data_IF_057169278942
#
_entry.id   IF_057169278942
#
_cell.length_a   1.000
_cell.length_b   1.000
_cell.length_c   1.000
_cell.angle_alpha   90.00
_cell.angle_beta   90.00
_cell.angle_gamma   90.00
#
_symmetry.space_group_name_H-M   'P 1'
#
loop_
_entity.id
_entity.type
_entity.pdbx_description
1 polymer ?
#
# COMPACT_ATOMS: atom_id res chain seq x y z
N UNK A 1 -36.20 -19.52 10.11
CA UNK A 1 -34.96 -19.50 9.31
C UNK A 1 -35.06 -18.39 8.06
N UNK A 2 -34.46 -17.51 8.21
CA UNK A 2 -33.55 -16.68 7.05
C UNK A 2 -33.29 -15.28 7.11
N UNK A 3 -32.08 -14.46 6.41
CA UNK A 3 -32.05 -12.98 6.63
C UNK A 3 -31.52 -12.28 7.24
N UNK A 4 -31.34 -12.50 8.49
CA UNK A 4 -31.07 -11.78 9.81
C UNK A 4 -29.23 -11.97 10.13
N UNK A 5 -28.81 -12.95 9.62
CA UNK A 5 -27.45 -13.67 9.84
C UNK A 5 -26.36 -13.24 8.67
N UNK A 6 -26.95 -12.96 7.14
CA UNK A 6 -25.98 -12.72 6.49
C UNK A 6 -25.52 -11.28 5.89
N UNK A 7 -25.83 -10.22 7.34
CA UNK A 7 -25.26 -8.89 6.75
C UNK A 7 -24.92 -8.30 7.80
N UNK A 8 -24.52 -9.35 9.39
CA UNK A 8 -23.28 -8.55 9.61
C UNK A 8 -22.07 -9.59 9.53
N UNK A 9 -21.82 -9.72 8.26
CA UNK A 9 -20.55 -9.92 7.68
C UNK A 9 -20.29 -9.23 6.76
N UNK A 10 -21.05 -8.24 6.44
CA UNK A 10 -20.90 -7.43 5.34
C UNK A 10 -19.83 -6.10 5.59
N UNK A 11 -19.13 -5.50 5.06
CA UNK A 11 -18.54 -4.04 5.14
C UNK A 11 -18.61 -3.29 3.99
N UNK A 12 -19.02 -2.10 3.94
CA UNK A 12 -18.51 -1.09 3.18
C UNK A 12 -17.49 0.10 3.46
N UNK A 13 -16.31 0.02 3.12
CA UNK A 13 -15.32 0.95 2.98
C UNK A 13 -15.58 2.04 2.31
N UNK A 14 -15.80 3.69 3.02
CA UNK A 14 -16.63 4.52 2.54
C UNK A 14 -14.89 5.53 2.55
N UNK A 15 -14.73 6.22 1.21
CA UNK A 15 -13.02 6.84 1.49
C UNK A 15 -13.82 8.13 0.41
N UNK A 16 -15.10 8.11 0.45
CA UNK A 16 -15.50 10.15 -0.30
C UNK A 16 -16.03 10.63 0.89
N UNK A 17 -15.47 12.41 1.19
CA UNK A 17 -15.82 12.74 2.03
C UNK A 17 -17.00 13.88 1.64
N UNK A 18 -18.68 13.52 2.84
CA UNK A 18 -19.67 14.64 2.31
C UNK A 18 -20.33 13.87 1.73
N UNK A 19 -20.10 12.81 1.12
CA UNK A 19 -21.25 12.63 -0.09
C UNK A 19 -21.88 11.69 0.96
N UNK A 20 -23.41 11.88 0.72
CA UNK A 20 -24.50 10.69 0.81
C UNK A 20 -23.81 9.64 1.13
N UNK A 21 -23.98 8.81 1.73
CA UNK A 21 -23.56 7.32 2.26
C UNK A 21 -24.55 6.74 1.71
N UNK A 22 -24.96 5.76 0.90
CA UNK A 22 -25.62 4.74 0.36
C UNK A 22 -26.31 4.14 1.48
N UNK A 23 -27.49 3.75 1.33
CA UNK A 23 -28.19 2.49 2.60
C UNK A 23 -27.45 1.23 2.01
N UNK A 24 -26.58 0.68 3.54
CA UNK A 24 -26.19 -0.64 3.62
C UNK A 24 -26.47 -1.48 4.40
N UNK A 25 -27.00 -2.61 3.91
CA UNK A 25 -27.43 -3.12 5.16
C UNK A 25 -25.83 -3.83 6.35
N UNK A 26 -25.08 -3.65 6.12
CA UNK A 26 -23.93 -3.67 7.17
C UNK A 26 -23.07 -2.72 7.90
N UNK A 27 -22.42 -3.08 8.18
CA UNK A 27 -21.50 -2.33 8.70
C UNK A 27 -20.85 -0.87 7.96
N UNK A 28 -20.68 -0.05 8.43
CA UNK A 28 -20.03 1.12 7.09
C UNK A 28 -18.85 1.45 8.10
N UNK A 29 -17.74 1.44 7.58
CA UNK A 29 -16.61 2.18 7.75
C UNK A 29 -15.89 3.45 7.35
N UNK A 30 -16.14 4.43 7.86
CA UNK A 30 -15.74 5.77 7.22
C UNK A 30 -13.93 5.54 7.01
N UNK A 31 -13.24 6.20 5.95
CA UNK A 31 -11.64 5.79 5.45
C UNK A 31 -11.33 7.33 6.06
N UNK A 32 -12.02 7.91 6.05
CA UNK A 32 -11.93 9.73 5.60
C UNK A 32 -11.90 10.37 7.11
N UNK A 33 -13.35 10.27 7.25
CA UNK A 33 -14.02 10.91 8.59
C UNK A 33 -13.80 10.74 10.04
N UNK A 34 -14.05 11.36 10.74
CA UNK A 34 -14.10 11.24 12.18
C UNK A 34 -15.30 10.68 13.08
N UNK A 35 -15.93 11.58 11.78
CA UNK A 35 -17.46 10.83 12.68
C UNK A 35 -18.30 9.50 12.89
N UNK A 36 -19.09 9.00 13.86
CA UNK A 36 -19.35 8.03 13.71
C UNK A 36 -21.14 8.30 13.91
N UNK A 37 -21.99 7.11 13.73
CA UNK A 37 -23.17 6.64 14.33
C UNK A 37 -23.71 5.35 14.41
N UNK A 38 -23.39 5.00 15.64
CA UNK A 38 -23.85 3.55 16.27
C UNK A 38 -25.37 2.83 15.90
N UNK A 39 -26.15 3.77 15.84
CA UNK A 39 -27.20 3.26 15.49
C UNK A 39 -27.43 2.93 13.93
N UNK A 40 -26.70 3.02 13.14
CA UNK A 40 -26.97 2.95 11.62
C UNK A 40 -25.52 1.95 11.38
N UNK A 41 -24.73 1.57 12.43
CA UNK A 41 -23.84 0.64 12.46
C UNK A 41 -22.42 1.41 11.22
N UNK A 42 -22.56 2.55 11.68
CA UNK A 42 -21.56 3.56 10.58
C UNK A 42 -20.14 3.95 11.62
N UNK A 43 -19.27 3.81 11.64
CA UNK A 43 -17.79 3.66 12.51
C UNK A 43 -16.51 4.68 11.45
N UNK A 44 -15.70 4.93 12.42
CA UNK A 44 -14.93 5.58 12.12
C UNK A 44 -13.14 5.05 12.21
N UNK A 45 -12.55 4.62 10.78
CA UNK A 45 -11.18 4.28 10.84
C UNK A 45 -10.30 5.20 11.92
N UNK A 46 -9.94 6.49 11.46
CA UNK A 46 -9.80 7.34 11.96
C UNK A 46 -9.55 7.45 13.62
N UNK A 47 -10.65 7.51 14.42
CA UNK A 47 -11.09 7.01 15.44
C UNK A 47 -10.72 5.79 15.91
N UNK A 48 -11.06 4.77 15.36
CA UNK A 48 -10.82 3.88 15.60
C UNK A 48 -8.81 3.19 15.87
N UNK A 49 -8.27 4.14 15.13
CA UNK A 49 -6.84 4.08 15.16
C UNK A 49 -6.24 4.85 16.58
N UNK A 50 -7.00 6.04 16.91
CA UNK A 50 -7.02 6.96 17.87
C UNK A 50 -6.85 5.92 19.24
N UNK A 51 -7.86 5.50 19.04
CA UNK A 51 -8.38 4.61 20.43
C UNK A 51 -7.63 3.31 20.36
N UNK A 52 -6.82 2.92 19.59
CA UNK A 52 -6.28 1.81 19.56
C UNK A 52 -4.40 2.10 19.21
N UNK A 53 -4.33 3.42 19.76
CA UNK A 53 -2.75 4.27 18.69
C UNK A 53 -1.41 3.56 19.55
N UNK A 54 -1.44 2.86 20.62
CA UNK A 54 -0.52 2.49 20.76
C UNK A 54 0.21 0.68 20.85
N UNK A 55 -1.01 0.10 20.47
CA UNK A 55 -1.53 -1.34 19.86
C UNK A 55 -1.12 -1.44 18.31
N UNK A 56 -1.71 -0.10 18.13
CA UNK A 56 -1.41 -0.16 16.02
C UNK A 56 0.21 0.52 15.95
N UNK A 57 0.52 1.35 16.78
CA UNK A 57 2.10 1.78 17.07
C UNK A 57 3.09 0.17 17.10
N UNK A 58 2.51 -0.56 18.25
CA UNK A 58 3.46 -1.77 18.25
C UNK A 58 3.35 -3.13 16.71
N UNK A 59 2.41 -3.27 16.76
CA UNK A 59 2.30 -4.23 15.78
C UNK A 59 2.66 -3.44 14.31
N UNK A 60 2.48 -1.81 14.02
CA UNK A 60 3.28 -1.40 13.04
C UNK A 60 5.00 -1.57 13.10
N UNK A 61 5.47 -1.37 14.32
CA UNK A 61 7.07 -1.58 14.85
C UNK A 61 7.18 -2.85 14.54
N UNK A 62 6.47 -4.15 15.08
CA UNK A 62 6.44 -5.41 14.69
C UNK A 62 6.89 -6.04 13.53
N UNK A 63 6.19 -5.19 12.31
CA UNK A 63 6.23 -5.81 11.02
C UNK A 63 7.23 -4.90 10.14
N UNK A 64 7.59 -3.47 10.74
CA UNK A 64 8.76 -3.10 10.70
C UNK A 64 10.26 -4.36 10.65
N UNK A 65 10.13 -4.55 11.83
CA UNK A 65 11.24 -5.49 12.75
C UNK A 65 11.44 -7.03 11.73
N UNK A 66 10.29 -7.58 11.50
CA UNK A 66 10.25 -8.68 10.66
C UNK A 66 10.22 -7.87 9.08
N UNK A 67 10.15 -7.03 8.68
CA UNK A 67 10.23 -6.63 7.37
C UNK A 67 12.22 -6.65 7.13
N UNK A 68 12.34 -5.98 8.19
CA UNK A 68 13.65 -5.55 8.25
C UNK A 68 15.03 -7.38 8.25
N UNK A 69 14.21 -8.10 8.80
CA UNK A 69 15.01 -9.73 8.67
C UNK A 69 14.90 -10.54 7.62
N UNK A 70 13.86 -9.77 6.47
CA UNK A 70 14.13 -10.45 5.18
C UNK A 70 15.03 -10.65 4.40
N UNK A 71 15.15 -11.83 4.09
CA UNK A 71 16.28 -12.17 3.53
C UNK A 71 16.37 -11.96 2.00
N UNK A 72 17.52 -11.46 1.12
CA UNK A 72 17.62 -11.23 -0.28
C UNK A 72 19.17 -11.81 -0.68
N UNK A 73 19.51 -12.88 -0.92
CA UNK A 73 20.37 -13.27 -1.92
C UNK A 73 21.24 -13.83 -0.65
N UNK A 74 20.27 -14.48 0.55
CA UNK A 74 20.89 -14.66 1.97
C UNK A 74 21.24 -13.82 2.62
N UNK A 75 20.83 -12.32 2.42
CA UNK A 75 21.15 -11.19 3.60
C UNK A 75 20.42 -10.53 3.68
N UNK A 76 19.60 -10.23 5.30
CA UNK A 76 18.91 -9.81 5.43
C UNK A 76 18.53 -8.27 5.09
N UNK A 77 17.57 -7.83 4.79
CA UNK A 77 17.33 -6.12 4.50
C UNK A 77 18.22 -5.28 5.06
N UNK A 78 18.18 -5.23 6.39
CA UNK A 78 18.84 -4.68 7.51
C UNK A 78 20.44 -4.73 7.20
N UNK A 79 20.79 -5.94 7.17
CA UNK A 79 22.27 -5.98 6.45
C UNK A 79 22.64 -5.15 5.32
N UNK A 80 21.82 -5.52 4.30
CA UNK A 80 21.89 -5.07 3.06
C UNK A 80 22.19 -3.38 2.77
N UNK A 81 21.54 -2.84 4.22
CA UNK A 81 21.76 -1.12 4.33
C UNK A 81 22.87 -1.03 5.77
N UNK A 82 23.34 -1.31 5.89
CA UNK A 82 24.52 -1.68 6.85
C UNK A 82 25.78 -0.35 6.12
N UNK A 83 25.94 0.73 7.03
CA UNK A 83 26.81 1.79 6.25
C UNK A 83 28.00 1.73 7.02
N UNK A 84 28.18 0.96 8.39
CA UNK A 84 29.44 0.30 9.00
C UNK A 84 28.54 -0.71 9.93
N UNK A 85 30.10 -0.92 10.99
CA UNK A 85 29.59 -2.49 11.82
C UNK A 85 28.45 -1.79 12.58
N UNK A 86 27.27 -2.70 13.19
CA UNK A 86 26.19 -2.50 13.98
C UNK A 86 25.18 -1.23 13.59
N UNK A 87 25.56 -0.48 12.46
CA UNK A 87 24.94 0.40 12.01
C UNK A 87 23.72 0.77 10.79
N UNK A 88 22.71 0.26 10.68
CA UNK A 88 22.67 0.29 9.04
C UNK A 88 21.07 1.33 9.20
N UNK A 89 21.60 1.83 7.56
CA UNK A 89 20.78 3.22 7.15
C UNK A 89 19.03 2.28 7.27
N UNK A 90 18.65 1.51 7.22
CA UNK A 90 17.42 0.90 7.87
C UNK A 90 16.61 1.65 8.81
N UNK A 91 17.22 2.17 9.83
CA UNK A 91 16.73 2.56 10.90
C UNK A 91 16.15 4.16 10.84
N UNK A 92 16.99 4.59 9.75
CA UNK A 92 17.17 5.90 9.35
C UNK A 92 16.06 6.18 7.92
N UNK A 93 15.24 5.37 7.63
CA UNK A 93 14.32 5.48 6.48
C UNK A 93 12.92 6.17 7.01
N UNK A 94 12.46 6.96 6.05
CA UNK A 94 11.29 7.56 6.63
C UNK A 94 9.88 6.53 7.19
N UNK A 95 10.06 5.18 6.39
CA UNK A 95 9.44 4.10 6.93
C UNK A 95 9.29 4.00 8.51
N UNK A 96 10.78 3.86 8.96
CA UNK A 96 11.01 3.70 10.30
C UNK A 96 10.99 4.88 10.76
N UNK A 97 11.43 6.18 10.88
CA UNK A 97 11.19 7.14 11.72
C UNK A 97 10.40 7.66 12.23
N UNK A 98 9.07 7.09 11.66
CA UNK A 98 7.90 6.69 11.95
C UNK A 98 7.05 8.08 12.78
N UNK A 99 7.16 9.05 11.84
CA UNK A 99 6.05 10.86 12.20
C UNK A 99 4.99 10.55 11.53
N UNK A 100 3.72 10.60 12.59
CA UNK A 100 2.42 10.78 12.34
C UNK A 100 1.80 12.11 10.87
N UNK A 101 2.90 12.78 11.41
CA UNK A 101 2.36 14.11 10.64
C UNK A 101 3.56 14.29 9.06
N UNK A 102 4.21 13.56 9.17
CA UNK A 102 5.41 13.40 7.98
C UNK A 102 5.13 12.56 6.72
N UNK A 103 5.01 11.30 6.88
CA UNK A 103 4.63 10.32 6.23
C UNK A 103 3.14 9.70 5.78
N UNK A 104 3.00 10.37 5.03
CA UNK A 104 1.16 10.01 4.57
C UNK A 104 1.58 8.03 4.20
N UNK A 105 2.27 7.68 4.09
CA UNK A 105 3.21 5.80 3.73
C UNK A 105 2.60 5.44 5.07
N UNK A 106 3.18 5.78 6.48
CA UNK A 106 2.38 5.38 7.34
C UNK A 106 1.14 5.02 7.90
N UNK A 107 0.86 5.96 7.61
CA UNK A 107 -1.05 6.62 7.70
C UNK A 107 -1.61 5.91 6.94
N UNK A 108 -1.68 5.42 5.69
CA UNK A 108 -1.78 4.58 5.17
C UNK A 108 -1.85 2.86 5.59
N UNK A 109 -0.35 2.64 5.95
CA UNK A 109 -0.11 1.28 6.69
C UNK A 109 -1.17 1.33 7.90
N UNK A 110 -0.92 2.16 8.87
CA UNK A 110 -1.79 2.30 9.73
C UNK A 110 -3.06 1.58 10.29
N UNK A 111 -4.10 2.53 8.27
CA UNK A 111 -5.42 2.39 8.13
C UNK A 111 -5.97 1.28 8.31
N UNK A 112 -4.56 0.18 7.44
CA UNK A 112 -4.94 -1.16 6.95
C UNK A 112 -4.77 -2.15 8.30
N UNK A 113 -3.60 -1.78 8.86
CA UNK A 113 -3.59 -2.85 9.74
C UNK A 113 -4.82 -2.66 10.93
N UNK A 114 -5.46 -1.30 11.12
CA UNK A 114 -6.85 -1.39 11.60
C UNK A 114 -7.98 -2.22 10.64
N UNK A 115 -7.72 -1.84 10.05
CA UNK A 115 -8.81 -2.60 8.55
C UNK A 115 -8.71 -4.43 9.34
N UNK A 116 -7.61 -4.91 9.13
CA UNK A 116 -7.02 -5.77 9.11
C UNK A 116 -7.57 -6.64 10.56
N UNK A 117 -7.28 -5.98 11.75
CA UNK A 117 -8.12 -6.01 12.86
C UNK A 117 -9.54 -6.33 13.11
N UNK A 118 -9.97 -5.00 12.42
CA UNK A 118 -11.65 -4.76 12.44
C UNK A 118 -12.30 -5.95 11.62
N UNK A 119 -11.55 -7.08 10.36
CA UNK A 119 -12.22 -7.68 9.73
C UNK A 119 -12.27 -8.88 10.17
N UNK A 120 -10.74 -9.17 11.15
CA UNK A 120 -10.59 -10.67 11.97
C UNK A 120 -11.67 -10.49 12.92
N UNK A 121 -11.73 -9.22 13.52
CA UNK A 121 -13.00 -9.79 15.01
C UNK A 121 -13.99 -9.71 14.62
N UNK A 122 -14.39 -8.91 13.54
CA UNK A 122 -16.24 -9.20 13.27
C UNK A 122 -16.62 -10.58 12.21
N UNK A 123 -14.97 -11.42 11.98
CA UNK A 123 -15.15 -12.30 11.16
C UNK A 123 -16.07 -11.76 9.60
N UNK A 124 -15.76 -10.84 8.80
CA UNK A 124 -15.80 -10.33 7.71
C UNK A 124 -16.00 -11.12 6.38
N UNK A 125 -17.05 -11.40 5.68
CA UNK A 125 -16.80 -12.44 4.93
C UNK A 125 -17.01 -11.33 3.52
N UNK A 126 -17.08 -9.93 3.51
CA UNK A 126 -17.44 -9.54 2.30
C UNK A 126 -17.23 -7.96 2.44
N UNK A 127 -16.42 -7.30 1.56
CA UNK A 127 -15.94 -6.12 1.89
C UNK A 127 -15.98 -4.92 0.16
N UNK A 128 -17.34 -4.59 0.58
CA UNK A 128 -17.52 -3.47 -0.52
C UNK A 128 -16.65 -2.06 -0.45
N UNK A 129 -15.29 -1.68 -1.23
CA UNK A 129 -14.71 -0.70 -1.27
C UNK A 129 -15.56 0.72 -2.35
N UNK A 130 -15.67 1.59 -1.50
CA UNK A 130 -15.65 2.71 -2.94
C UNK A 130 -14.84 3.66 -2.27
N UNK A 131 -14.17 4.35 -3.14
CA UNK A 131 -12.63 5.16 -3.40
C UNK A 131 -12.33 5.08 -4.27
N UNK A 132 -12.02 6.25 -4.80
CA UNK A 132 -11.20 6.49 -6.22
C UNK A 132 -9.80 5.93 -6.48
N UNK A 133 -8.78 5.67 -4.69
CA UNK A 133 -7.78 5.62 -5.03
C UNK A 133 -7.60 4.15 -6.02
N UNK A 134 -6.78 3.99 -6.20
CA UNK A 134 -6.52 2.75 -7.55
C UNK A 134 -5.47 1.87 -6.54
N UNK A 135 -4.30 2.49 -5.66
CA UNK A 135 -3.31 1.90 -4.99
C UNK A 135 -4.42 1.32 -3.60
N UNK A 136 -5.17 1.98 -3.33
CA UNK A 136 -6.27 1.33 -1.90
C UNK A 136 -6.87 0.20 -2.41
N UNK A 137 -7.67 0.20 -3.89
CA UNK A 137 -8.44 -0.96 -4.35
C UNK A 137 -7.21 -2.00 -4.57
N UNK A 138 -6.22 -1.69 -5.31
CA UNK A 138 -5.58 -2.73 -5.78
C UNK A 138 -5.20 -3.95 -4.28
N UNK A 139 -4.43 -3.03 -3.45
CA UNK A 139 -4.00 -3.38 -1.78
C UNK A 139 -5.17 -3.49 -1.23
N UNK A 140 -6.39 -3.58 -1.12
CA UNK A 140 -7.54 -4.24 -0.44
C UNK A 140 -8.12 -5.81 -1.34
N UNK A 141 -8.16 -5.22 -2.54
CA UNK A 141 -7.95 -6.33 -3.73
C UNK A 141 -6.96 -7.91 -3.03
N UNK A 142 -5.99 -7.49 -3.21
CA UNK A 142 -5.02 -8.35 -2.60
C UNK A 142 -5.25 -9.05 -1.48
N UNK A 143 -5.89 -8.16 -0.63
CA UNK A 143 -5.88 -8.36 1.35
C UNK A 143 -7.36 -9.50 0.72
N UNK A 144 -7.79 -9.31 -0.03
CA UNK A 144 -9.66 -10.30 0.15
C UNK A 144 -8.62 -11.07 -0.71
N UNK A 145 -8.60 -11.28 -1.54
CA UNK A 145 -7.84 -12.50 -2.43
C UNK A 145 -7.45 -13.51 -1.24
N UNK A 146 -6.38 -12.62 -0.66
CA UNK A 146 -5.16 -13.85 0.08
C UNK A 146 -6.10 -14.39 1.50
N UNK A 147 -7.07 -13.32 1.88
CA UNK A 147 -7.91 -14.34 2.96
C UNK A 147 -9.15 -14.78 2.65
N UNK A 148 -9.52 -15.05 1.75
CA UNK A 148 -10.83 -15.56 0.83
C UNK A 148 -12.04 -14.54 1.09
N UNK A 149 -12.28 -13.43 0.88
CA UNK A 149 -13.08 -13.05 1.38
C UNK A 149 -13.44 -12.18 -0.25
N UNK A 150 -14.61 -12.03 0.20
CA UNK A 150 -15.70 -11.54 -1.54
C UNK A 150 -15.39 -10.38 -1.35
N UNK A 151 -15.04 -9.25 -2.25
CA UNK A 151 -14.55 -8.16 -2.46
C UNK A 151 -15.13 -7.57 -3.80
N UNK A 152 -15.69 -6.74 -3.39
CA UNK A 152 -16.74 -5.75 -4.78
C UNK A 152 -15.94 -3.77 -4.45
N UNK A 153 -16.03 -3.96 -5.82
CA UNK A 153 -15.43 -2.41 -5.59
C UNK A 153 -16.54 -1.21 -6.53
N UNK A 154 -17.18 -0.08 -5.72
CA UNK A 154 -18.04 0.63 -7.03
C UNK A 154 -16.88 1.54 -7.49
N UNK A 155 -16.27 1.69 -8.29
CA UNK A 155 -15.57 2.42 -9.13
C UNK A 155 -16.68 3.61 -9.72
N UNK A 156 -16.88 4.68 -9.55
CA UNK A 156 -17.73 5.85 -10.16
C UNK A 156 -17.61 5.78 -11.92
N UNK A 157 -17.25 4.98 -12.73
CA UNK A 157 -17.09 4.64 -14.28
C UNK A 157 -15.48 4.66 -14.11
N UNK A 158 -15.53 3.65 -15.31
CA UNK A 158 -14.21 3.91 -15.96
C UNK A 158 -13.95 5.38 -16.63
N UNK A 159 -13.96 6.38 -15.87
CA UNK A 159 -13.71 7.99 -16.66
C UNK A 159 -12.46 8.35 -16.15
N UNK A 160 -12.37 7.72 -17.74
CA UNK A 160 -11.03 7.94 -18.11
C UNK A 160 -9.51 7.91 -17.65
N UNK A 161 -9.10 7.01 -17.67
CA UNK A 161 -7.49 6.36 -17.64
C UNK A 161 -7.12 7.78 -18.88
N UNK A 162 -6.41 8.56 -18.43
CA UNK A 162 -6.01 9.76 -18.96
C UNK A 162 -5.35 9.54 -20.33
N UNK A 163 -5.70 8.87 -21.50
CA UNK A 163 -5.34 9.39 -22.64
C UNK A 163 -5.33 10.97 -22.71
N UNK A 164 -4.52 11.42 -21.55
CA UNK A 164 -3.62 12.48 -22.18
C UNK A 164 -2.07 11.58 -22.53
N UNK A 165 -1.77 11.38 -23.71
CA UNK A 165 -0.34 11.70 -23.76
C UNK A 165 0.28 13.09 -23.16
N UNK A 166 1.26 12.06 -22.20
CA UNK A 166 1.84 13.09 -21.41
C UNK A 166 2.60 13.70 -22.23
N UNK A 167 3.17 14.86 -22.08
CA UNK A 167 4.42 15.61 -23.09
C UNK A 167 5.56 15.11 -23.00
N UNK A 168 5.85 14.42 -22.54
CA UNK A 168 7.12 12.96 -23.04
C UNK A 168 7.02 11.73 -24.01
N UNK A 169 5.53 11.80 -23.97
CA UNK A 169 5.14 10.68 -25.33
C UNK A 169 5.17 11.55 -26.44
N UNK A 170 4.37 12.45 -26.69
CA UNK A 170 4.47 13.70 -27.92
C UNK A 170 6.01 13.93 -28.25
N UNK A 171 6.85 14.12 -27.34
CA UNK A 171 8.07 14.15 -27.85
C UNK A 171 9.07 12.62 -27.23
N UNK A 172 8.31 11.81 -27.46
CA UNK A 172 8.97 10.00 -28.08
C UNK A 172 8.88 10.02 -29.57
N UNK A 173 7.63 10.65 -29.64
CA UNK A 173 7.38 10.02 -30.95
C UNK A 173 7.96 10.98 -32.17
N UNK A 174 8.10 12.52 -31.87
CA UNK A 174 8.99 13.27 -32.27
C UNK A 174 10.04 12.99 -33.07
N UNK A 175 10.97 11.92 -32.43
CA UNK A 175 12.35 11.50 -31.94
C UNK A 175 12.68 10.90 -33.56
N UNK A 176 13.82 10.65 -34.14
CA UNK A 176 13.99 10.16 -34.92
C UNK A 176 14.52 8.53 -34.68
N UNK A 177 14.13 7.65 -35.60
CA UNK A 177 14.19 6.21 -35.49
C UNK A 177 15.03 5.38 -34.36
N UNK A 178 16.35 6.15 -34.72
CA UNK A 178 18.24 5.77 -34.49
C UNK A 178 17.69 5.58 -32.64
N UNK A 179 17.22 7.10 -32.06
CA UNK A 179 16.93 7.48 -30.29
C UNK A 179 15.70 7.20 -30.18
N UNK A 180 14.65 6.61 -30.61
CA UNK A 180 13.77 5.67 -30.73
C UNK A 180 14.21 4.02 -29.55
N UNK A 181 14.87 3.10 -31.00
CA UNK A 181 15.74 2.52 -30.55
C UNK A 181 16.65 2.07 -29.43
N UNK A 182 17.47 3.39 -28.93
CA UNK A 182 17.83 3.32 -28.33
C UNK A 182 17.72 3.37 -26.48
N UNK A 183 16.17 4.43 -26.86
CA UNK A 183 15.75 4.50 -25.70
C UNK A 183 14.77 3.31 -25.10
N UNK A 184 13.90 2.17 -26.41
CA UNK A 184 13.81 0.92 -26.17
C UNK A 184 14.67 0.29 -25.63
N UNK A 185 16.15 0.24 -26.10
CA UNK A 185 16.67 -0.62 -25.62
C UNK A 185 17.08 -0.44 -24.46
N UNK A 186 17.38 0.55 -24.14
CA UNK A 186 17.42 0.67 -22.36
C UNK A 186 16.62 0.26 -21.34
N UNK A 187 15.44 0.85 -21.79
CA UNK A 187 13.99 0.48 -21.18
C UNK A 187 13.95 -0.97 -21.16
N UNK A 188 14.44 -1.78 -22.09
CA UNK A 188 14.32 -3.25 -22.18
C UNK A 188 15.43 -4.28 -21.12
N UNK A 189 16.51 -3.55 -21.51
CA UNK A 189 17.63 -3.38 -20.24
C UNK A 189 17.38 -3.50 -18.94
N UNK A 190 16.66 -2.28 -18.84
CA UNK A 190 16.04 -2.07 -17.05
C UNK A 190 14.61 -3.09 -16.91
N UNK A 191 13.95 -3.10 -17.68
CA UNK A 191 12.94 -4.44 -17.81
C UNK A 191 13.60 -5.85 -17.30
N UNK A 192 14.33 -6.47 -18.13
CA UNK A 192 15.20 -7.68 -17.96
C UNK A 192 15.86 -7.96 -16.55
N UNK A 193 16.76 -6.99 -16.04
CA UNK A 193 17.10 -6.81 -14.69
C UNK A 193 16.39 -6.80 -13.59
N UNK A 194 15.14 -6.66 -13.93
CA UNK A 194 14.12 -6.38 -13.06
C UNK A 194 13.33 -7.69 -13.32
N UNK A 195 13.06 -8.47 -14.37
CA UNK A 195 12.47 -9.46 -14.48
C UNK A 195 13.22 -11.12 -13.71
N UNK A 196 14.74 -11.30 -14.12
CA UNK A 196 15.43 -12.13 -13.54
C UNK A 196 15.27 -12.06 -11.85
N UNK A 197 15.21 -10.72 -11.38
CA UNK A 197 14.85 -10.77 -9.97
C UNK A 197 13.12 -10.96 -8.99
N UNK A 198 12.01 -11.05 -10.11
CA UNK A 198 10.83 -11.28 -9.85
C UNK A 198 10.65 -12.72 -10.04
N UNK A 199 11.47 -13.84 -10.80
CA UNK A 199 11.12 -15.26 -10.22
C UNK A 199 11.94 -15.37 -9.30
N UNK A 200 12.95 -14.86 -8.02
CA UNK A 200 13.46 -15.16 -6.63
C UNK A 200 12.59 -14.65 -6.03
N UNK A 201 11.17 -13.69 -6.20
CA UNK A 201 10.56 -13.46 -4.94
C UNK A 201 9.40 -14.20 -5.30
N UNK A 202 8.88 -15.34 -5.77
CA UNK A 202 7.39 -16.19 -6.32
C UNK A 202 7.85 -16.76 -4.89
N UNK A 203 8.75 -17.51 -5.24
CA UNK A 203 9.25 -18.95 -4.58
C UNK A 203 9.56 -18.81 -2.92
N UNK A 204 9.25 -18.46 -2.35
CA UNK A 204 9.38 -18.31 -0.65
C UNK A 204 8.49 -17.90 0.33
N UNK A 205 7.13 -16.89 -0.20
CA UNK A 205 6.90 -15.68 0.85
C UNK A 205 4.97 -15.95 1.04
N UNK A 206 4.59 -16.22 1.89
CA UNK A 206 3.12 -16.35 2.25
C UNK A 206 3.14 -14.44 2.51
N UNK A 207 2.92 -13.76 2.02
CA UNK A 207 3.12 -12.06 2.37
C UNK A 207 2.14 -11.25 2.51
N UNK A 208 1.90 -10.70 4.35
CA UNK A 208 0.96 -10.48 5.01
C UNK A 208 0.59 -8.88 3.75
N UNK A 209 -0.44 -8.15 3.37
CA UNK A 209 -0.76 -7.35 2.61
C UNK A 209 0.18 -5.94 3.02
N UNK A 210 0.52 -5.90 4.47
CA UNK A 210 1.29 -4.83 4.66
C UNK A 210 2.60 -4.87 4.37
N UNK A 211 3.10 -6.15 4.08
CA UNK A 211 4.53 -6.45 3.68
C UNK A 211 4.79 -5.95 1.98
N UNK A 212 3.60 -6.16 1.16
CA UNK A 212 3.21 -5.79 -0.23
C UNK A 212 3.45 -4.25 -0.27
N UNK A 213 2.77 -3.39 0.44
CA UNK A 213 2.86 -1.40 0.28
C UNK A 213 4.20 -1.44 0.92
N UNK A 214 4.94 -2.21 1.85
CA UNK A 214 6.44 -1.77 2.25
C UNK A 214 7.44 -2.17 0.91
N UNK A 215 7.47 -3.32 0.47
CA UNK A 215 8.12 -3.46 -0.68
C UNK A 215 8.17 -2.68 -1.84
N UNK A 216 6.52 -2.32 -2.37
CA UNK A 216 6.43 -1.39 -3.66
C UNK A 216 7.32 0.42 -3.25
N UNK A 217 7.08 0.59 -2.19
CA UNK A 217 7.47 1.87 -1.54
C UNK A 217 8.92 1.95 -0.75
N UNK A 218 9.36 0.68 -0.81
CA UNK A 218 11.17 0.15 -0.70
C UNK A 218 11.63 0.42 -1.98
N UNK A 219 10.60 -0.28 -3.11
CA UNK A 219 11.17 -0.43 -4.40
C UNK A 219 11.18 0.97 -5.10
N UNK A 220 10.74 1.80 -5.30
CA UNK A 220 10.06 3.41 -5.77
C UNK A 220 11.86 4.13 -5.04
N UNK A 221 12.04 3.86 -3.30
CA UNK A 221 12.72 4.72 -2.88
C UNK A 221 14.21 3.99 -3.46
N UNK A 222 14.71 2.63 -3.15
CA UNK A 222 16.19 2.09 -3.78
C UNK A 222 16.29 2.36 -5.17
N UNK A 223 14.90 2.83 -6.20
CA UNK A 223 15.35 3.44 -7.27
C UNK A 223 16.08 4.86 -7.59
N UNK A 224 15.55 5.60 -6.21
CA UNK A 224 16.03 6.75 -5.90
C UNK A 224 17.37 7.30 -5.39
N UNK A 225 18.03 5.75 -5.03
CA UNK A 225 19.44 6.39 -3.40
C UNK A 225 19.72 6.87 -4.19
N UNK A 226 20.52 6.06 -5.96
CA UNK A 226 21.99 6.83 -6.26
C UNK A 226 21.55 8.17 -7.08
N UNK A 227 20.20 9.02 -6.46
CA UNK A 227 20.64 10.46 -6.83
C UNK A 227 20.44 11.05 -5.89
N UNK A 228 20.55 10.55 -4.16
CA UNK A 228 20.24 10.94 -3.47
C UNK A 228 22.23 10.82 -2.51
N UNK A 229 22.75 10.10 -2.82
CA UNK A 229 24.03 10.01 -2.67
C UNK A 229 25.03 10.64 -3.48
N UNK A 230 24.38 10.65 -4.75
CA UNK A 230 25.66 11.66 -5.70
C UNK A 230 25.11 13.22 -4.92
N UNK A 231 24.44 13.41 -4.59
CA UNK A 231 24.03 15.16 -3.89
C UNK A 231 24.93 15.15 -2.45
N UNK A 232 25.19 14.14 -1.86
CA UNK A 232 26.22 13.80 -0.64
C UNK A 232 27.40 13.76 -0.64
N UNK A 233 27.44 13.10 -1.63
CA UNK A 233 28.94 12.82 -1.69
C UNK A 233 29.69 13.59 -2.84
N UNK A 234 28.74 14.75 -3.53
CA UNK A 234 29.41 16.11 -4.33
C UNK A 234 29.88 16.94 -3.29
N UNK A 235 29.34 16.94 -2.15
CA UNK A 235 29.63 18.04 -1.29
C UNK A 235 30.80 17.60 0.15
N UNK A 236 31.46 16.52 -0.36
CA UNK A 236 32.59 16.43 1.07
C UNK A 236 33.75 16.80 -0.45
#
# INVERSE_FOLDING_TARGET
MSKSNLNQKSILIWDQIGHRIPEFSGSVYLWKEYSENVSINQFSIPKYIDQNRFRLRDKYNSLLYEFAKIQIKNKRIVDWLEIRPNFSFWWMTLIVESNYGKSAFMVSVIKLLALEEIIDHKKISEIFLNSSDSNIQKVVRKFCKENGIQFFCFSEKDSKANNGEGILWRGYNSLPYFLKASITFYVILIWYGVYENRKFLKKKCKIRISLFLIISFIYGWIRKIPSYLDRIIGRI
#
